data_IF_974307500095
#
_entry.id   IF_974307500095
#
_cell.length_a   1.000
_cell.length_b   1.000
_cell.length_c   1.000
_cell.angle_alpha   90.00
_cell.angle_beta   90.00
_cell.angle_gamma   90.00
#
_symmetry.space_group_name_H-M   'P 1'
#
loop_
_entity.id
_entity.type
_entity.pdbx_description
1 polymer ?
#
# COMPACT_ATOMS: atom_id res chain seq x y z
N UNK A 1 3.63 1.53 -12.08
CA UNK A 1 2.41 2.31 -11.46
C UNK A 1 1.38 1.74 -11.74
N UNK A 2 0.39 2.07 -10.66
CA UNK A 2 -1.39 1.43 -11.30
C UNK A 2 -2.39 2.61 -11.34
N UNK A 3 -3.30 1.78 -12.41
CA UNK A 3 -4.48 3.28 -12.35
C UNK A 3 -5.14 2.59 -12.11
N UNK A 4 -6.10 2.81 -10.81
CA UNK A 4 -7.92 2.46 -10.72
C UNK A 4 -8.64 2.90 -11.47
N UNK A 5 -9.28 2.78 -12.50
CA UNK A 5 -10.50 3.23 -13.00
C UNK A 5 -11.40 3.44 -11.88
N UNK A 6 -12.73 4.45 -12.19
CA UNK A 6 -13.34 4.50 -11.41
C UNK A 6 -14.53 3.64 -11.33
N UNK A 7 -15.43 3.66 -10.10
CA UNK A 7 -16.06 2.59 -9.69
C UNK A 7 -15.53 1.09 -9.25
N UNK A 8 -14.03 0.85 -9.26
CA UNK A 8 -13.58 -0.38 -8.65
C UNK A 8 -13.41 -0.43 -7.23
N UNK A 9 -13.21 -1.66 -6.82
CA UNK A 9 -13.24 -1.42 -5.31
C UNK A 9 -11.77 -2.85 -5.24
N UNK A 10 -11.10 -2.23 -4.52
CA UNK A 10 -10.00 -2.84 -4.20
C UNK A 10 -10.06 -3.44 -2.77
N UNK A 11 -10.13 -4.65 -2.39
CA UNK A 11 -10.54 -5.43 -1.34
C UNK A 11 -9.35 -5.12 -0.26
N UNK A 12 -9.25 -5.28 0.84
CA UNK A 12 -8.39 -5.33 2.17
C UNK A 12 -7.28 -6.42 1.66
N UNK A 13 -6.07 -6.02 2.07
CA UNK A 13 -5.08 -7.38 2.02
C UNK A 13 -4.69 -8.05 0.22
N UNK A 14 -5.12 -7.16 -0.63
CA UNK A 14 -4.75 -7.45 -1.68
C UNK A 14 -3.71 -6.80 -2.45
N UNK A 15 -3.26 -7.22 -3.25
CA UNK A 15 -1.95 -6.59 -4.47
C UNK A 15 -2.49 -6.25 -5.71
N UNK A 16 -2.69 -5.13 -6.08
CA UNK A 16 -3.28 -4.60 -7.26
C UNK A 16 -2.34 -4.23 -8.43
N UNK A 17 -1.68 -4.25 -9.80
CA UNK A 17 -1.21 -3.79 -10.21
C UNK A 17 -1.39 -3.77 -12.26
N UNK A 18 -0.91 -2.34 -12.29
CA UNK A 18 -1.27 -2.34 -14.29
C UNK A 18 -2.13 -1.06 -14.64
N UNK A 19 -2.05 -1.38 -16.08
CA UNK A 19 -2.72 -0.03 -16.23
C UNK A 19 -4.09 -0.52 -17.46
N UNK A 20 -4.88 -0.48 -17.15
CA UNK A 20 -5.73 -0.84 -16.29
C UNK A 20 -5.67 -1.91 -14.55
N UNK A 21 -5.41 -1.16 -13.46
CA UNK A 21 -5.30 -2.12 -12.16
C UNK A 21 -6.30 -3.67 -12.18
N UNK A 22 -5.17 -4.39 -12.08
CA UNK A 22 -6.06 -5.99 -11.93
C UNK A 22 -5.39 -6.57 -10.45
N UNK A 23 -5.95 -7.52 -10.10
CA UNK A 23 -6.03 -8.04 -9.14
C UNK A 23 -4.85 -9.21 -9.20
N UNK A 24 -3.68 -8.91 -8.43
CA UNK A 24 -2.96 -10.26 -8.78
C UNK A 24 -2.70 -11.34 -8.18
N UNK A 25 -2.55 -11.01 -6.17
CA UNK A 25 -2.57 -11.72 -5.68
C UNK A 25 -2.75 -11.51 -4.00
N UNK A 26 -3.04 -11.68 -3.09
CA UNK A 26 -3.06 -11.35 -1.86
C UNK A 26 -2.10 -10.99 -1.43
N UNK A 27 -1.83 -10.09 -0.57
CA UNK A 27 0.00 -9.81 0.65
C UNK A 27 -0.08 -10.67 1.37
N UNK A 28 1.41 -11.50 1.47
CA UNK A 28 1.75 -12.07 2.84
C UNK A 28 1.76 -11.51 3.81
N UNK A 29 1.87 -12.04 5.20
CA UNK A 29 1.56 -11.70 6.34
C UNK A 29 2.94 -11.04 6.75
N UNK A 30 4.21 -11.09 6.10
CA UNK A 30 5.43 -10.63 5.69
C UNK A 30 5.11 -8.67 5.49
N UNK A 31 4.51 -8.69 4.48
CA UNK A 31 4.12 -7.79 3.63
C UNK A 31 3.41 -6.78 4.10
N UNK A 32 1.94 -7.03 5.44
CA UNK A 32 1.19 -6.30 5.91
C UNK A 32 1.91 -5.84 6.68
N UNK A 33 2.94 -6.82 7.97
CA UNK A 33 3.68 -6.12 8.74
C UNK A 33 4.78 -4.87 8.29
N UNK A 34 5.43 -5.37 7.39
CA UNK A 34 6.15 -4.15 6.83
C UNK A 34 4.88 -3.03 6.38
N UNK A 35 4.08 -3.45 5.82
CA UNK A 35 3.55 -1.44 5.83
C UNK A 35 2.76 -0.95 7.01
N UNK A 36 2.16 -1.78 7.77
CA UNK A 36 1.89 -0.94 9.72
C UNK A 36 3.51 -0.50 10.01
N UNK A 37 4.47 -1.58 10.14
CA UNK A 37 5.81 -0.77 10.42
C UNK A 37 6.26 0.54 9.77
N UNK A 38 6.55 0.23 8.42
CA UNK A 38 7.07 1.55 7.64
C UNK A 38 6.26 2.69 7.95
N UNK A 39 5.09 2.56 8.09
CA UNK A 39 3.77 4.03 8.40
C UNK A 39 4.35 4.94 9.44
N UNK A 40 4.55 3.92 10.65
CA UNK A 40 5.11 4.35 11.61
C UNK A 40 6.58 4.53 11.52
N UNK A 41 7.23 4.33 10.73
CA UNK A 41 8.84 4.97 10.32
C UNK A 41 9.14 6.04 9.97
N UNK A 42 8.18 6.24 9.16
CA UNK A 42 8.13 7.24 7.95
C UNK A 42 7.17 8.64 9.12
N UNK A 43 6.36 8.65 9.60
CA UNK A 43 5.69 9.46 10.36
C UNK A 43 6.59 10.11 11.59
N UNK A 44 7.44 9.23 12.10
CA UNK A 44 8.54 9.69 13.10
C UNK A 44 9.71 10.12 12.21
N UNK A 45 10.12 9.72 10.62
CA UNK A 45 11.11 10.58 10.35
C UNK A 45 10.82 12.10 9.69
N UNK A 46 9.47 11.76 9.68
CA UNK A 46 8.86 14.12 8.93
C UNK A 46 8.77 14.42 10.28
N UNK A 47 8.29 13.59 11.11
CA UNK A 47 8.65 15.02 12.83
C UNK A 47 10.11 15.27 12.91
N UNK A 48 10.85 14.65 12.91
CA UNK A 48 11.91 14.33 12.73
C UNK A 48 13.08 15.95 11.78
N UNK A 49 12.42 15.77 10.27
CA UNK A 49 12.79 16.50 9.91
C UNK A 49 12.11 18.07 9.40
N UNK A 50 10.66 17.41 10.16
CA UNK A 50 10.14 19.20 10.22
C UNK A 50 10.48 20.34 11.47
N UNK A 51 11.15 19.83 12.24
CA UNK A 51 11.93 20.72 13.55
C UNK A 51 12.91 21.47 12.75
#
# INVERSE_FOLDING_TARGET
GSLVTPGKRVKTGQLWAGRPAQYMRDLKKEELEYIDWSSKHYARLAKEYRG
#
